data_IF_571415902186
#
_entry.id   IF_571415902186
#
_cell.length_a   1.000
_cell.length_b   1.000
_cell.length_c   1.000
_cell.angle_alpha   90.00
_cell.angle_beta   90.00
_cell.angle_gamma   90.00
#
_symmetry.space_group_name_H-M   'P 1'
#
loop_
_entity.id
_entity.type
_entity.pdbx_description
1 polymer ?
#
# COMPACT_ATOMS: atom_id res chain seq x y z
N UNK A 1 24.16 14.82 24.56
CA UNK A 1 23.36 15.25 23.51
C UNK A 1 24.10 15.17 21.97
N UNK A 2 25.09 15.47 21.97
CA UNK A 2 25.61 14.96 20.47
C UNK A 2 26.07 13.43 19.94
N UNK A 3 25.64 12.22 21.08
CA UNK A 3 25.46 11.11 20.55
C UNK A 3 24.37 10.37 20.40
N UNK A 4 22.87 11.47 20.01
CA UNK A 4 21.28 11.21 19.81
C UNK A 4 20.98 11.68 18.56
N UNK A 5 21.57 12.97 17.88
CA UNK A 5 21.24 13.52 16.79
C UNK A 5 21.48 12.59 16.00
N UNK A 6 21.77 11.74 15.75
CA UNK A 6 22.11 10.72 14.49
C UNK A 6 21.09 9.84 14.63
N UNK A 7 20.32 9.48 15.42
CA UNK A 7 19.20 8.73 16.09
C UNK A 7 17.81 9.39 15.51
N UNK A 8 18.03 10.70 16.30
CA UNK A 8 16.43 11.42 15.56
C UNK A 8 16.47 11.70 14.08
N UNK A 9 14.54 11.33 13.71
CA UNK A 9 14.32 11.36 12.53
C UNK A 9 14.09 13.26 12.10
N UNK A 10 13.97 13.81 13.36
CA UNK A 10 13.58 15.21 13.26
C UNK A 10 12.34 15.68 12.54
N UNK A 11 11.40 14.90 13.21
CA UNK A 11 9.97 15.08 12.23
C UNK A 11 8.96 15.32 13.57
N UNK A 12 8.26 16.22 13.47
CA UNK A 12 7.04 16.41 14.30
C UNK A 12 6.25 15.17 14.66
N UNK A 13 5.90 15.20 15.86
CA UNK A 13 5.27 14.21 16.45
C UNK A 13 3.44 14.21 16.26
N UNK A 14 2.71 13.19 15.75
CA UNK A 14 1.73 13.47 15.92
C UNK A 14 0.99 13.68 16.88
N UNK A 15 0.00 15.10 16.61
CA UNK A 15 -0.61 15.33 17.87
C UNK A 15 -2.16 14.93 17.81
N UNK A 16 -2.68 14.85 19.44
CA UNK A 16 -3.87 15.08 19.54
C UNK A 16 -5.14 15.02 18.26
N UNK A 17 -4.97 16.26 17.48
CA UNK A 17 -5.45 16.42 16.34
C UNK A 17 -5.56 15.76 15.58
N UNK A 18 -4.66 15.57 14.83
CA UNK A 18 -4.18 14.40 13.67
C UNK A 18 -4.65 12.73 14.27
N UNK A 19 -4.71 12.34 15.77
CA UNK A 19 -5.39 11.36 16.22
C UNK A 19 -7.08 11.36 15.99
N UNK A 20 -7.75 12.46 16.08
CA UNK A 20 -8.90 12.34 15.64
C UNK A 20 -9.92 11.90 14.73
N UNK A 21 -9.20 12.07 14.14
CA UNK A 21 -9.93 11.41 12.85
C UNK A 21 -9.48 10.05 12.67
N UNK A 22 -8.96 9.17 13.79
CA UNK A 22 -8.54 7.49 13.63
C UNK A 22 -10.07 7.12 14.37
N UNK A 23 -10.17 6.02 13.80
CA UNK A 23 -11.12 5.41 14.63
C UNK A 23 -10.41 4.53 16.09
N UNK A 24 -10.91 4.38 17.11
CA UNK A 24 -9.71 3.70 18.58
C UNK A 24 -9.13 2.41 18.27
N UNK A 25 -9.39 1.55 17.34
CA UNK A 25 -8.31 0.35 16.82
C UNK A 25 -7.77 0.87 15.82
N UNK A 26 -7.82 2.26 15.28
CA UNK A 26 -6.92 2.14 13.93
C UNK A 26 -5.64 3.28 14.89
N UNK A 27 -6.10 3.98 15.74
CA UNK A 27 -4.98 4.38 16.29
C UNK A 27 -3.99 3.46 17.51
N UNK A 28 -4.54 2.90 18.14
CA UNK A 28 -3.62 1.82 18.89
C UNK A 28 -3.14 1.38 17.94
N UNK A 29 -3.05 0.75 16.71
CA UNK A 29 -2.39 0.17 15.87
C UNK A 29 -1.33 1.03 14.91
N UNK A 30 -1.56 2.25 14.78
CA UNK A 30 -1.07 3.36 14.11
C UNK A 30 -0.04 4.31 15.07
N UNK A 31 -0.66 4.73 15.90
CA UNK A 31 0.13 5.78 16.69
C UNK A 31 1.62 5.17 17.05
N UNK A 32 1.84 3.73 17.20
CA UNK A 32 2.96 3.88 18.12
C UNK A 32 4.36 3.62 16.72
N UNK A 33 3.88 3.71 15.86
CA UNK A 33 4.46 3.32 14.18
C UNK A 33 5.05 4.70 14.18
N UNK A 34 3.63 5.33 13.87
CA UNK A 34 3.90 6.61 13.59
C UNK A 34 5.05 7.30 14.51
N UNK A 35 4.20 7.41 15.74
CA UNK A 35 5.90 8.39 16.66
C UNK A 35 7.23 7.55 16.68
N UNK A 36 7.35 6.20 16.60
CA UNK A 36 8.29 5.53 15.99
C UNK A 36 9.14 6.64 14.77
N UNK A 37 8.35 5.86 13.76
CA UNK A 37 8.41 7.14 12.29
C UNK A 37 9.12 8.60 12.54
N UNK A 38 8.48 9.01 13.31
CA UNK A 38 8.65 10.39 13.41
C UNK A 38 9.96 10.39 14.16
N UNK A 39 10.27 10.29 15.34
CA UNK A 39 11.57 10.38 16.62
C UNK A 39 12.77 9.64 15.76
N UNK A 40 13.19 8.55 15.49
CA UNK A 40 13.51 7.24 15.58
C UNK A 40 14.16 7.56 14.05
N UNK A 41 15.47 8.05 13.25
CA UNK A 41 16.29 7.67 12.11
C UNK A 41 16.27 6.08 11.95
N UNK A 42 16.55 6.22 10.95
CA UNK A 42 16.94 4.78 9.88
C UNK A 42 18.35 4.22 11.04
N UNK A 43 19.27 4.75 11.21
CA UNK A 43 20.28 4.72 11.68
C UNK A 43 19.99 4.43 13.19
N UNK A 44 19.16 5.31 13.89
CA UNK A 44 18.49 4.73 15.16
C UNK A 44 18.03 3.29 15.16
N UNK A 45 17.28 3.22 14.41
CA UNK A 45 16.56 2.45 14.85
C UNK A 45 17.37 0.95 13.94
N UNK A 46 18.32 1.13 13.60
CA UNK A 46 19.48 0.20 13.30
C UNK A 46 20.09 0.11 14.59
N UNK A 47 20.44 0.76 15.22
CA UNK A 47 21.60 0.84 16.64
C UNK A 47 20.68 0.45 17.89
N UNK A 48 19.41 0.38 17.82
CA UNK A 48 18.41 0.00 18.29
C UNK A 48 18.31 -1.72 18.50
N UNK A 49 18.86 -2.24 17.25
CA UNK A 49 18.77 -3.52 16.59
C UNK A 49 17.26 -3.92 16.31
N UNK A 50 16.76 -3.30 15.93
CA UNK A 50 14.92 -3.24 15.55
C UNK A 50 14.98 -4.07 14.45
N UNK A 51 13.84 -4.87 14.16
CA UNK A 51 13.96 -5.83 13.27
C UNK A 51 13.60 -5.71 12.11
N UNK A 52 14.23 -5.95 10.99
CA UNK A 52 13.89 -5.89 9.45
C UNK A 52 13.11 -5.29 9.23
N UNK A 53 12.21 -6.06 9.15
CA UNK A 53 10.78 -5.89 9.21
C UNK A 53 10.49 -4.25 9.20
N UNK A 54 10.54 -3.79 10.81
CA UNK A 54 10.29 -3.08 11.23
C UNK A 54 10.90 -1.43 11.09
N UNK A 55 12.39 -1.78 10.44
CA UNK A 55 12.97 -0.78 10.05
C UNK A 55 12.36 -0.04 8.63
N UNK A 56 12.12 -1.32 7.41
CA UNK A 56 11.58 -1.08 6.15
C UNK A 56 10.44 -0.60 6.50
N UNK A 57 9.04 -1.15 7.20
CA UNK A 57 7.79 -0.18 7.58
C UNK A 57 8.13 1.30 7.98
N UNK A 58 9.05 1.64 8.65
CA UNK A 58 9.21 3.30 8.96
C UNK A 58 9.88 3.66 7.93
N UNK A 59 11.04 3.47 7.21
CA UNK A 59 11.66 3.69 5.72
C UNK A 59 10.33 3.76 4.70
N UNK A 60 9.41 3.36 4.60
CA UNK A 60 8.34 3.45 3.31
C UNK A 60 7.83 4.39 4.05
N UNK A 61 7.27 4.52 5.33
CA UNK A 61 6.33 5.69 6.11
C UNK A 61 7.02 6.78 5.50
N UNK A 62 8.88 7.23 5.64
CA UNK A 62 8.72 8.15 5.87
C UNK A 62 9.45 8.49 3.93
N UNK A 63 9.50 7.52 2.73
CA UNK A 63 9.89 7.84 1.63
C UNK A 63 8.18 8.46 1.18
N UNK A 64 6.71 7.34 1.27
CA UNK A 64 5.64 7.66 1.32
C UNK A 64 5.10 9.29 1.45
N UNK A 65 5.57 10.22 3.26
CA UNK A 65 5.37 10.99 3.43
C UNK A 65 5.60 12.31 2.52
N UNK A 66 6.66 12.07 1.85
CA UNK A 66 7.20 13.41 0.57
C UNK A 66 6.61 13.11 -0.80
N UNK A 67 6.22 11.33 -0.63
CA UNK A 67 5.60 10.92 -2.40
C UNK A 67 4.21 11.44 -2.62
N UNK A 68 3.75 11.11 -1.41
CA UNK A 68 2.21 11.31 -1.40
C UNK A 68 1.33 12.85 -1.38
N UNK A 69 0.72 12.68 -3.01
CA UNK A 69 0.04 13.52 -3.76
C UNK A 69 -0.70 13.70 -2.53
N UNK A 70 -1.40 15.27 -2.49
CA UNK A 70 -2.38 16.17 -1.78
C UNK A 70 -3.84 15.14 -2.31
N UNK A 71 -4.01 15.06 -3.33
CA UNK A 71 -5.23 14.50 -3.83
C UNK A 71 -4.97 12.86 -4.26
N UNK A 72 -5.50 11.80 -3.51
CA UNK A 72 -5.32 10.71 -4.23
C UNK A 72 -5.62 10.27 -5.84
N UNK A 73 -6.55 11.21 -6.43
CA UNK A 73 -6.85 11.02 -7.69
C UNK A 73 -5.66 11.04 -8.40
N UNK A 74 -4.79 11.64 -8.16
CA UNK A 74 -3.41 12.15 -8.82
C UNK A 74 -2.35 11.50 -8.64
N UNK A 75 -2.16 10.47 -7.87
CA UNK A 75 -1.39 9.39 -7.84
C UNK A 75 -0.52 8.54 -9.09
N UNK A 76 1.01 9.15 -9.46
CA UNK A 76 0.99 8.33 -10.94
C UNK A 76 0.68 6.54 -10.98
N UNK A 77 0.64 6.15 -12.02
CA UNK A 77 -0.14 4.93 -12.64
C UNK A 77 1.40 4.29 -11.94
N UNK A 78 2.15 4.19 -12.20
CA UNK A 78 3.19 3.22 -11.56
C UNK A 78 3.96 3.07 -10.21
N UNK A 79 3.34 3.96 -9.08
CA UNK A 79 3.28 4.11 -8.12
C UNK A 79 1.58 3.80 -7.20
N UNK A 80 0.39 3.30 -7.82
CA UNK A 80 -0.48 2.59 -7.08
C UNK A 80 -0.48 1.24 -6.70
N UNK A 81 0.27 0.30 -7.69
CA UNK A 81 0.88 -1.19 -6.60
C UNK A 81 1.38 -0.94 -5.84
N UNK A 82 2.70 0.17 -6.19
CA UNK A 82 3.93 0.01 -4.96
C UNK A 82 3.19 0.77 -3.59
N UNK A 83 2.23 1.69 -3.87
CA UNK A 83 1.68 2.24 -2.80
C UNK A 83 0.94 1.29 -1.83
N UNK A 84 0.02 0.64 -2.58
CA UNK A 84 -0.98 -0.84 -1.98
C UNK A 84 0.14 -1.51 -1.17
N UNK A 85 1.23 -2.21 -2.08
CA UNK A 85 2.09 -3.03 -1.37
C UNK A 85 3.07 -2.51 -0.03
N UNK A 86 3.15 -1.45 0.16
CA UNK A 86 3.94 -0.85 0.94
C UNK A 86 2.97 -0.19 2.20
N UNK A 87 1.89 0.17 1.93
CA UNK A 87 0.89 0.89 2.70
C UNK A 87 -0.29 0.64 3.11
N UNK A 88 -0.81 -1.09 2.73
CA UNK A 88 -2.26 -1.74 3.02
C UNK A 88 -2.58 -1.81 4.49
N UNK A 89 -1.93 -1.74 5.42
CA UNK A 89 -1.90 -1.70 6.56
C UNK A 89 -1.32 -0.49 7.43
N UNK A 90 -0.40 0.26 6.82
CA UNK A 90 0.70 1.02 7.50
C UNK A 90 -0.18 2.48 7.31
N UNK A 91 -0.97 2.98 6.17
CA UNK A 91 -1.65 4.18 5.67
C UNK A 91 -2.04 5.11 6.77
N UNK A 92 -2.81 4.52 8.33
CA UNK A 92 -3.22 5.08 8.88
C UNK A 92 -2.03 5.91 9.84
N UNK A 93 -0.99 5.26 9.99
CA UNK A 93 0.52 5.97 10.29
C UNK A 93 0.80 6.47 9.80
N UNK A 94 0.91 6.91 7.93
CA UNK A 94 1.34 7.34 7.55
C UNK A 94 0.49 9.23 7.59
N UNK A 95 -0.39 8.42 7.95
CA UNK A 95 -2.17 9.73 7.83
C UNK A 95 -1.92 10.68 8.97
N UNK A 96 -1.56 9.96 9.80
CA UNK A 96 -1.04 10.78 11.38
C UNK A 96 0.10 12.08 11.10
N UNK A 97 0.80 11.83 10.23
CA UNK A 97 1.67 13.06 9.90
C UNK A 97 1.53 13.97 8.52
N UNK A 98 0.41 13.65 8.29
CA UNK A 98 -0.31 14.41 6.68
C UNK A 98 -1.31 15.73 7.88
N UNK A 99 -1.41 16.45 6.62
CA UNK A 99 -2.28 17.86 7.28
C UNK A 99 -3.48 16.89 7.05
N UNK A 100 -4.56 17.67 8.00
CA UNK A 100 -5.72 16.84 8.01
C UNK A 100 -6.70 17.00 7.26
N UNK A 101 -6.54 17.44 5.72
CA UNK A 101 -7.44 17.62 4.72
C UNK A 101 -6.70 16.35 4.06
N UNK A 102 -5.94 16.46 3.30
CA UNK A 102 -5.11 14.74 3.09
C UNK A 102 -5.01 13.78 3.70
N UNK A 103 -4.92 13.62 5.34
CA UNK A 103 -5.41 12.70 5.89
C UNK A 103 -6.71 12.45 5.82
N UNK A 104 -7.97 13.09 5.89
CA UNK A 104 -8.97 12.74 5.24
C UNK A 104 -9.49 11.88 4.16
N UNK A 105 -8.61 12.62 3.31
CA UNK A 105 -8.73 12.38 1.58
C UNK A 105 -8.43 10.70 1.68
N UNK A 106 -7.19 10.55 2.26
CA UNK A 106 -6.47 9.26 2.18
C UNK A 106 -7.17 8.25 3.22
N UNK A 107 -7.67 8.59 3.95
CA UNK A 107 -7.81 7.59 4.88
C UNK A 107 -9.64 7.19 4.39
N UNK A 108 -10.58 7.87 3.70
CA UNK A 108 -11.68 7.80 2.98
C UNK A 108 -11.35 6.44 2.23
N UNK A 109 -10.62 6.84 1.10
CA UNK A 109 -10.35 5.96 0.19
C UNK A 109 -9.45 4.55 0.79
N UNK A 110 -8.99 4.57 1.53
CA UNK A 110 -8.23 3.21 2.24
C UNK A 110 -9.63 2.72 3.22
N UNK A 111 -10.31 3.10 4.14
CA UNK A 111 -11.43 2.41 4.48
C UNK A 111 -12.62 1.80 3.29
N UNK A 112 -12.25 2.33 2.04
CA UNK A 112 -13.84 1.73 1.35
C UNK A 112 -13.21 0.45 0.79
N UNK A 113 -13.57 -0.90 0.93
CA UNK A 113 -13.50 -2.25 0.35
C UNK A 113 -13.35 -1.85 -0.57
N UNK A 114 -14.19 -1.39 -1.63
CA UNK A 114 -14.31 -1.29 -3.04
C UNK A 114 -13.30 -0.68 -3.78
N UNK A 115 -12.27 0.16 -2.76
CA UNK A 115 -11.45 1.21 -3.44
C UNK A 115 -10.28 0.46 -4.19
N UNK A 116 -10.15 0.45 -5.32
CA UNK A 116 -9.12 -0.20 -6.16
C UNK A 116 -7.96 -0.05 -6.57
N UNK A 117 -7.31 0.72 -5.04
CA UNK A 117 -6.29 1.42 -4.85
C UNK A 117 -5.77 0.96 -3.82
N UNK A 118 -6.57 0.81 -2.66
CA UNK A 118 -6.14 -0.13 -1.50
C UNK A 118 -6.67 -1.38 -1.40
N UNK A 119 -7.65 -2.00 -2.17
CA UNK A 119 -8.06 -3.03 -2.41
C UNK A 119 -8.06 -3.72 -4.07
N UNK A 120 -7.04 -3.79 -4.34
CA UNK A 120 -6.86 -4.30 -5.64
C UNK A 120 -6.88 -5.85 -5.88
N UNK A 121 -7.78 -6.21 -5.39
CA UNK A 121 -8.34 -7.73 -4.89
C UNK A 121 -8.71 -7.96 -6.70
N UNK A 122 -8.20 -9.27 -7.58
CA UNK A 122 -8.50 -9.78 -8.84
C UNK A 122 -10.49 -10.00 -8.55
N UNK A 123 -11.11 -9.76 -9.33
CA UNK A 123 -12.89 -10.25 -9.47
C UNK A 123 -12.34 -11.71 -9.72
N UNK A 124 -11.40 -12.37 -10.50
CA UNK A 124 -11.28 -13.93 -10.37
C UNK A 124 -10.19 -14.27 -9.79
N UNK A 125 -10.34 -14.97 -9.36
CA UNK A 125 -9.25 -16.50 -8.67
C UNK A 125 -8.84 -17.46 -9.50
N UNK A 126 -7.60 -17.76 -9.21
CA UNK A 126 -6.71 -18.97 -10.10
C UNK A 126 -7.34 -20.37 -10.50
N UNK A 127 -8.66 -20.49 -9.86
CA UNK A 127 -9.07 -21.95 -9.99
C UNK A 127 -10.13 -21.47 -11.08
N UNK A 128 -11.23 -20.15 -11.07
CA UNK A 128 -11.68 -19.68 -12.01
C UNK A 128 -10.75 -19.83 -13.44
N UNK A 129 -9.73 -18.93 -13.11
CA UNK A 129 -8.75 -19.04 -14.40
C UNK A 129 -8.27 -20.26 -15.63
N UNK A 130 -8.15 -21.18 -14.62
CA UNK A 130 -7.80 -22.67 -14.50
C UNK A 130 -8.78 -23.35 -15.29
N UNK A 131 -9.80 -23.12 -14.84
CA UNK A 131 -11.06 -24.07 -15.47
C UNK A 131 -11.73 -22.90 -16.61
N UNK A 132 -11.70 -22.07 -16.67
CA UNK A 132 -12.54 -20.90 -17.87
C UNK A 132 -11.20 -20.77 -19.00
N UNK A 133 -10.39 -21.27 -18.75
CA UNK A 133 -9.24 -21.00 -19.63
C UNK A 133 -8.48 -22.21 -20.24
N UNK A 134 -8.79 -23.42 -19.29
CA UNK A 134 -8.03 -24.68 -19.32
C UNK A 134 -6.67 -24.59 -19.16
N UNK A 135 -5.94 -24.23 -17.99
CA UNK A 135 -4.69 -23.63 -17.84
C UNK A 135 -4.17 -24.44 -16.91
N UNK A 136 -2.80 -25.44 -17.05
CA UNK A 136 -2.21 -25.86 -15.59
C UNK A 136 -1.79 -24.82 -14.55
N UNK A 137 -1.46 -25.42 -13.45
CA UNK A 137 -1.10 -25.00 -12.42
C UNK A 137 0.35 -24.64 -12.21
N UNK A 138 1.11 -23.62 -12.37
CA UNK A 138 1.94 -23.04 -12.68
C UNK A 138 2.35 -21.77 -12.19
N UNK A 139 3.52 -21.19 -12.55
CA UNK A 139 3.89 -19.79 -12.75
C UNK A 139 3.14 -18.43 -13.34
N UNK A 140 2.46 -18.73 -14.24
CA UNK A 140 1.98 -18.07 -15.44
C UNK A 140 0.84 -18.05 -14.55
N UNK A 141 -0.23 -18.85 -14.32
CA UNK A 141 -1.16 -18.09 -13.50
C UNK A 141 -0.78 -16.93 -12.28
N UNK A 142 0.07 -16.91 -11.89
CA UNK A 142 0.83 -16.09 -10.76
C UNK A 142 1.23 -14.74 -11.36
N UNK A 143 1.95 -14.90 -12.74
CA UNK A 143 1.98 -13.83 -13.43
C UNK A 143 0.33 -13.22 -14.06
N UNK A 144 -0.50 -14.03 -14.28
CA UNK A 144 -1.97 -13.12 -14.95
C UNK A 144 -2.45 -12.74 -13.27
N UNK A 145 -2.24 -13.74 -12.60
CA UNK A 145 -3.06 -12.84 -11.35
C UNK A 145 -2.63 -11.69 -10.94
N UNK A 146 -1.47 -11.75 -11.52
CA UNK A 146 -0.55 -10.29 -10.93
C UNK A 146 -0.63 -9.05 -12.26
N UNK A 147 -0.60 -9.48 -13.50
CA UNK A 147 -1.48 -8.54 -14.00
C UNK A 147 -2.84 -7.75 -14.00
N UNK A 148 -3.96 -9.06 -13.81
CA UNK A 148 -5.39 -8.43 -13.53
C UNK A 148 -5.21 -7.95 -12.01
N UNK A 149 -4.46 -7.84 -10.96
CA UNK A 149 -4.43 -6.77 -9.42
C UNK A 149 -4.11 -5.50 -10.46
N UNK A 150 -2.75 -5.57 -11.31
CA UNK A 150 -2.58 -4.01 -11.41
C UNK A 150 -3.55 -3.59 -12.44
N UNK A 151 -3.85 -3.90 -13.33
CA UNK A 151 -5.22 -3.46 -13.97
C UNK A 151 -6.06 -3.00 -13.30
N UNK A 152 -6.70 -3.80 -12.16
CA UNK A 152 -7.82 -3.68 -10.95
C UNK A 152 -7.25 -2.50 -10.06
N UNK A 153 -6.11 -2.39 -9.52
CA UNK A 153 -5.16 -1.26 -9.15
C UNK A 153 -5.33 -0.11 -9.70
N UNK A 154 -5.35 0.10 -11.24
CA UNK A 154 -5.21 1.10 -12.07
C UNK A 154 -6.96 1.57 -12.71
N UNK A 155 -7.70 1.08 -11.51
CA UNK A 155 -9.25 1.32 -12.34
C UNK A 155 -9.72 0.84 -13.57
N UNK A 156 -9.01 0.13 -14.29
CA UNK A 156 -9.62 -0.46 -15.83
C UNK A 156 -10.11 -1.89 -15.56
N UNK A 157 -10.28 -2.36 -14.33
CA UNK A 157 -11.27 -3.69 -14.28
C UNK A 157 -12.30 -3.42 -13.01
N UNK A 158 -13.24 -3.67 -13.25
CA UNK A 158 -14.65 -3.42 -12.31
C UNK A 158 -14.93 -4.45 -12.00
N UNK A 159 -15.14 -5.77 -12.86
CA UNK A 159 -16.18 -6.55 -12.55
C UNK A 159 -15.35 -8.66 -13.21
N UNK A 160 -16.15 -8.99 -13.66
CA UNK A 160 -15.71 -10.63 -13.01
C UNK A 160 -15.47 -10.89 -14.84
N UNK A 161 -16.43 -10.02 -15.61
CA UNK A 161 -16.30 -10.43 -17.33
C UNK A 161 -15.39 -9.45 -17.79
N UNK A 162 -14.67 -8.36 -16.95
CA UNK A 162 -13.69 -7.70 -17.54
C UNK A 162 -12.32 -8.06 -17.02
N UNK A 163 -12.54 -8.62 -16.12
CA UNK A 163 -11.22 -9.38 -16.31
C UNK A 163 -11.11 -10.62 -16.58
N UNK A 164 -11.81 -11.55 -17.19
CA UNK A 164 -11.57 -12.95 -18.00
C UNK A 164 -11.55 -12.25 -19.52
N UNK A 165 -12.25 -10.71 -19.88
CA UNK A 165 -11.81 -10.60 -21.16
C UNK A 165 -10.37 -10.28 -21.32
N UNK A 166 -10.08 -9.32 -19.97
CA UNK A 166 -8.31 -8.95 -20.00
C UNK A 166 -7.50 -10.27 -20.08
N UNK A 167 -7.87 -11.36 -19.34
CA UNK A 167 -7.04 -12.21 -19.18
C UNK A 167 -6.86 -13.08 -19.85
N UNK A 168 -8.41 -13.35 -20.91
CA UNK A 168 -7.92 -13.76 -22.12
C UNK A 168 -6.92 -12.76 -23.64
N UNK A 169 -7.16 -11.42 -23.60
CA UNK A 169 -5.45 -11.14 -24.12
C UNK A 169 -4.94 -10.95 -23.39
N UNK A 170 -4.46 -11.32 -22.03
CA UNK A 170 -2.79 -11.38 -21.77
C UNK A 170 -2.27 -12.73 -22.14
N UNK A 171 -3.27 -13.83 -21.86
CA UNK A 171 -2.96 -15.51 -22.04
C UNK A 171 -2.56 -15.40 -23.67
N UNK A 172 -3.56 -14.31 -24.89
CA UNK A 172 -3.20 -14.92 -26.33
C UNK A 172 -1.54 -13.56 -26.47
N UNK A 173 -1.49 -12.31 -25.77
CA UNK A 173 -0.11 -11.95 -25.70
C UNK A 173 1.04 -12.88 -25.22
N UNK A 174 0.85 -13.85 -23.88
CA UNK A 174 1.84 -14.59 -23.10
C UNK A 174 1.69 -16.08 -23.73
N UNK A 175 1.74 -16.48 -24.67
CA UNK A 175 1.21 -18.10 -25.12
C UNK A 175 2.49 -18.79 -24.23
N UNK A 176 3.79 -18.46 -24.61
CA UNK A 176 5.03 -18.88 -24.44
C UNK A 176 5.39 -19.10 -23.03
N UNK A 177 4.90 -18.00 -22.11
CA UNK A 177 4.91 -18.13 -20.55
C UNK A 177 3.95 -18.78 -20.09
N UNK A 178 3.05 -19.62 -20.29
CA UNK A 178 2.09 -20.48 -20.03
C UNK A 178 2.31 -22.29 -20.26
#
# INVERSE_FOLDING_TARGET
LKLVEPWSAGQPLPTAHHAAQLTADERERALPLARLTALISDQGLEQLKASRALRQRCRRLRQWQHQLPPDPATLAEAQRVQLHLDLDRDLPALALQLDPTRQSSWLQRWRDPEDPLFHPATPVDGSTLQREFNLAPGPGIGALLMHLRQERAFGRLIGRDDALEEAHRWIKRNRDAL
#
